data_IF_099014257642
#
_entry.id   IF_099014257642
#
_cell.length_a   1.000
_cell.length_b   1.000
_cell.length_c   1.000
_cell.angle_alpha   90.00
_cell.angle_beta   90.00
_cell.angle_gamma   90.00
#
_symmetry.space_group_name_H-M   'P 1'
#
loop_
_entity.id
_entity.type
_entity.pdbx_description
1 polymer ?
#
# COMPACT_ATOMS: atom_id res chain seq x y z
N UNK A 1 -29.30 -25.67 -6.02
CA UNK A 1 -29.15 -24.51 -7.20
C UNK A 1 -27.81 -23.70 -7.51
N UNK A 2 -27.15 -24.31 -8.02
CA UNK A 2 -25.89 -24.08 -8.40
C UNK A 2 -25.82 -22.45 -8.83
N UNK A 3 -25.51 -21.46 -8.42
CA UNK A 3 -25.13 -20.29 -9.10
C UNK A 3 -24.17 -19.69 -9.76
N UNK A 4 -24.28 -20.02 -11.29
CA UNK A 4 -23.05 -20.00 -11.78
C UNK A 4 -22.53 -18.79 -11.95
N UNK A 5 -20.79 -18.76 -11.74
CA UNK A 5 -20.44 -17.41 -11.84
C UNK A 5 -19.99 -16.80 -13.29
N UNK A 6 -20.44 -16.41 -13.54
CA UNK A 6 -20.00 -15.51 -15.25
C UNK A 6 -18.76 -15.07 -15.08
N UNK A 7 -18.49 -15.43 -16.40
CA UNK A 7 -16.83 -14.73 -16.82
C UNK A 7 -16.38 -13.82 -16.16
N UNK A 8 -14.63 -13.25 -15.89
CA UNK A 8 -14.00 -12.27 -15.73
C UNK A 8 -14.34 -11.08 -16.52
N UNK A 9 -15.32 -9.84 -15.66
CA UNK A 9 -15.38 -8.70 -16.80
C UNK A 9 -13.92 -8.36 -17.30
N UNK A 10 -13.88 -8.36 -18.41
CA UNK A 10 -12.60 -7.79 -19.44
C UNK A 10 -12.70 -6.20 -19.43
N UNK A 11 -12.24 -5.54 -18.06
CA UNK A 11 -12.35 -3.90 -18.42
C UNK A 11 -11.32 -3.51 -19.63
N UNK A 12 -12.26 -3.57 -20.87
CA UNK A 12 -12.12 -3.10 -21.63
C UNK A 12 -11.80 -1.32 -21.60
N UNK A 13 -10.03 -1.28 -20.99
CA UNK A 13 -9.96 0.55 -20.73
C UNK A 13 -9.81 0.79 -22.46
N UNK A 14 -10.65 2.29 -22.32
CA UNK A 14 -10.39 2.87 -23.83
C UNK A 14 -9.53 4.01 -23.41
N UNK A 15 -8.38 4.44 -24.38
CA UNK A 15 -7.78 5.46 -23.94
C UNK A 15 -8.83 6.85 -24.46
N UNK A 16 -9.03 7.52 -23.87
CA UNK A 16 -9.58 8.61 -24.72
C UNK A 16 -8.49 9.44 -25.28
N UNK A 17 -8.98 10.10 -26.63
CA UNK A 17 -7.72 10.92 -27.34
C UNK A 17 -6.63 11.09 -26.73
N UNK A 18 -5.25 11.12 -27.28
CA UNK A 18 -3.90 11.48 -26.69
C UNK A 18 -3.83 13.04 -25.92
N UNK A 19 -4.00 13.55 -25.91
CA UNK A 19 -3.60 14.58 -25.30
C UNK A 19 -4.66 15.62 -24.22
N UNK A 20 -4.79 14.32 -23.14
CA UNK A 20 -5.41 14.22 -22.10
C UNK A 20 -3.73 14.36 -21.35
N UNK A 21 -3.27 15.16 -20.95
CA UNK A 21 -1.92 15.31 -19.82
C UNK A 21 -2.89 15.13 -18.58
N UNK A 22 -2.21 13.71 -18.28
CA UNK A 22 -2.66 13.37 -16.51
C UNK A 22 -3.16 14.65 -15.59
N UNK A 23 -4.34 14.35 -15.42
CA UNK A 23 -4.17 15.89 -14.17
C UNK A 23 -3.39 16.16 -13.71
N UNK A 24 -2.87 16.76 -13.07
CA UNK A 24 -1.87 17.30 -12.72
C UNK A 24 -2.37 16.38 -11.06
N UNK A 25 -1.96 15.91 -10.42
CA UNK A 25 -1.99 15.10 -9.29
C UNK A 25 -3.00 16.61 -7.94
N UNK A 26 -3.93 16.31 -7.29
CA UNK A 26 -4.33 17.41 -6.85
C UNK A 26 -3.29 18.06 -5.78
N UNK A 27 -1.85 17.61 -5.58
CA UNK A 27 -1.10 17.64 -4.56
C UNK A 27 -0.42 18.92 -5.46
N UNK A 28 0.25 18.82 -6.78
CA UNK A 28 0.59 19.83 -7.77
C UNK A 28 -0.23 21.05 -7.67
N UNK A 29 -1.68 20.90 -7.80
CA UNK A 29 -2.48 22.14 -7.93
C UNK A 29 -2.24 23.17 -6.43
N UNK A 30 -1.70 22.48 -4.85
CA UNK A 30 -1.58 22.86 -4.29
C UNK A 30 0.11 23.46 -3.78
N UNK A 31 0.87 23.02 -5.10
CA UNK A 31 2.71 23.25 -4.31
C UNK A 31 3.02 22.19 -3.92
N UNK A 32 1.85 20.73 -3.32
CA UNK A 32 2.83 20.37 -2.64
C UNK A 32 3.76 18.93 -3.42
N UNK A 33 4.48 18.62 -3.28
CA UNK A 33 5.20 17.88 -4.01
C UNK A 33 5.63 16.15 -2.82
N UNK A 34 5.33 15.27 -2.97
CA UNK A 34 5.40 14.56 -1.60
C UNK A 34 7.08 14.08 -1.86
N UNK A 35 7.46 13.54 -0.68
CA UNK A 35 9.01 13.20 -1.11
C UNK A 35 8.81 12.07 -1.65
N UNK A 36 10.26 11.64 -2.89
CA UNK A 36 10.48 9.90 -3.25
C UNK A 36 10.96 9.38 -2.07
N UNK A 37 10.27 8.25 -2.35
CA UNK A 37 10.52 7.04 -1.41
C UNK A 37 11.46 6.15 -2.60
N UNK A 38 12.83 5.87 -1.92
CA UNK A 38 13.36 4.81 -2.32
C UNK A 38 13.58 3.30 -2.44
N UNK A 39 12.83 3.22 -1.07
CA UNK A 39 11.93 1.35 -1.18
C UNK A 39 10.57 1.45 -1.18
N UNK A 40 10.22 0.40 -1.56
CA UNK A 40 8.93 0.45 -2.45
C UNK A 40 8.02 -0.43 -1.11
N UNK A 41 8.57 -0.44 0.26
CA UNK A 41 7.69 -1.36 1.31
C UNK A 41 7.72 -0.52 2.19
N UNK A 42 7.21 0.64 2.11
CA UNK A 42 6.95 1.16 3.43
C UNK A 42 7.81 2.18 4.61
N UNK A 43 9.08 2.15 3.90
CA UNK A 43 10.08 2.91 4.30
C UNK A 43 10.23 2.00 5.89
N UNK A 44 9.86 1.38 6.35
CA UNK A 44 9.38 1.34 7.83
C UNK A 44 10.60 0.47 8.76
N UNK A 45 10.89 1.40 9.49
CA UNK A 45 12.81 0.70 10.30
C UNK A 45 12.22 -0.05 10.98
N UNK A 46 13.48 -1.24 10.41
CA UNK A 46 12.49 -2.22 11.44
C UNK A 46 13.98 -2.86 12.42
N UNK A 47 14.08 -2.98 13.72
CA UNK A 47 14.89 -3.48 14.84
C UNK A 47 14.91 -4.88 14.96
N UNK A 48 15.70 -6.10 15.45
CA UNK A 48 15.86 -6.49 16.40
C UNK A 48 14.72 -7.09 17.52
N UNK A 49 13.80 -7.66 17.76
CA UNK A 49 12.65 -7.56 18.71
C UNK A 49 11.63 -7.17 18.39
N UNK A 50 11.49 -5.97 16.88
CA UNK A 50 9.74 -5.80 16.70
C UNK A 50 9.05 -6.73 15.83
N UNK A 51 7.85 -6.73 15.81
CA UNK A 51 7.23 -7.52 15.56
C UNK A 51 6.10 -6.89 13.84
N UNK A 52 6.99 -7.41 13.20
CA UNK A 52 6.45 -6.91 11.82
C UNK A 52 4.80 -7.43 11.76
N UNK A 53 3.69 -7.15 11.60
CA UNK A 53 2.13 -7.07 11.21
C UNK A 53 2.11 -6.91 9.16
N UNK A 54 1.66 -8.00 8.77
CA UNK A 54 1.45 -7.77 6.99
C UNK A 54 0.29 -7.74 6.64
N UNK A 55 -0.82 -7.19 6.07
CA UNK A 55 -1.75 -6.99 5.63
C UNK A 55 -2.00 -7.16 4.11
N UNK A 56 -1.64 -8.40 3.61
CA UNK A 56 -1.67 -8.77 2.03
C UNK A 56 0.15 -9.14 2.23
N UNK A 57 0.21 -10.09 1.34
CA UNK A 57 1.47 -10.65 1.50
C UNK A 57 2.46 -10.24 0.26
N UNK A 58 3.62 -9.71 0.78
CA UNK A 58 4.68 -9.01 0.36
C UNK A 58 6.02 -9.77 0.45
N UNK A 59 5.63 -10.86 -0.67
CA UNK A 59 7.25 -11.73 -0.21
C UNK A 59 8.64 -10.63 -0.61
N UNK A 60 8.79 -9.91 -1.26
CA UNK A 60 10.05 -9.49 -1.05
C UNK A 60 10.30 -8.85 0.43
N UNK A 61 9.39 -8.64 1.20
CA UNK A 61 9.50 -7.73 2.00
C UNK A 61 9.65 -8.95 3.00
N UNK A 62 9.26 -9.76 3.13
CA UNK A 62 9.62 -11.14 3.99
C UNK A 62 10.73 -11.38 3.93
N UNK A 63 11.52 -11.36 3.37
CA UNK A 63 13.01 -12.10 3.43
C UNK A 63 13.53 -10.75 3.52
N UNK A 64 13.11 -9.47 3.60
CA UNK A 64 14.62 -8.56 4.47
C UNK A 64 13.81 -8.38 6.22
N UNK A 65 12.09 -8.53 7.09
CA UNK A 65 12.35 -9.13 7.80
C UNK A 65 12.97 -9.85 8.43
N UNK A 66 12.81 -11.28 8.03
CA UNK A 66 13.70 -11.90 8.27
C UNK A 66 15.61 -11.96 8.71
N UNK A 67 15.92 -10.76 7.60
CA UNK A 67 17.49 -11.12 7.96
C UNK A 67 17.31 -10.17 9.39
N UNK A 68 16.49 -8.95 9.20
CA UNK A 68 16.72 -8.07 10.77
C UNK A 68 16.69 -8.81 11.88
N UNK A 69 15.58 -10.35 11.91
CA UNK A 69 15.45 -10.59 13.13
C UNK A 69 14.37 -10.62 13.63
N UNK A 70 13.35 -9.44 13.08
CA UNK A 70 12.28 -9.33 13.28
C UNK A 70 10.99 -10.37 12.87
N UNK A 71 10.00 -10.80 13.94
CA UNK A 71 9.20 -11.47 14.18
C UNK A 71 8.18 -11.06 13.12
N UNK A 72 7.39 -12.29 12.42
CA UNK A 72 6.55 -11.36 11.10
C UNK A 72 5.28 -12.36 11.17
N UNK A 73 4.16 -11.41 11.31
CA UNK A 73 2.72 -11.96 11.25
C UNK A 73 2.29 -11.77 9.66
N UNK A 74 1.80 -12.38 9.28
CA UNK A 74 1.06 -11.92 7.45
C UNK A 74 -1.04 -12.47 7.58
N UNK A 75 -1.37 -11.41 7.44
CA UNK A 75 -3.06 -11.60 7.20
C UNK A 75 -3.35 -11.63 5.62
N UNK A 76 -3.83 -12.47 5.03
CA UNK A 76 -4.36 -12.43 3.86
C UNK A 76 -5.91 -12.87 3.65
N UNK A 77 -5.98 -12.60 2.53
CA UNK A 77 -7.78 -13.00 2.56
C UNK A 77 -7.46 -14.24 1.60
N UNK A 78 -7.04 -14.54 1.26
CA UNK A 78 -6.87 -15.73 0.06
C UNK A 78 -5.92 -17.27 1.08
N UNK A 79 -7.20 -18.09 1.02
CA UNK A 79 -6.11 -19.35 1.68
C UNK A 79 -5.14 -20.58 0.70
N UNK A 80 -5.36 -19.90 -0.50
CA UNK A 80 -4.05 -20.59 -1.29
C UNK A 80 -2.84 -20.14 -0.88
N UNK A 81 -2.73 -18.56 -0.85
CA UNK A 81 -1.19 -17.53 -0.82
C UNK A 81 -0.98 -17.72 0.83
N UNK A 82 -2.13 -18.14 1.33
CA UNK A 82 -1.48 -18.28 3.39
C UNK A 82 -0.67 -19.81 3.20
N UNK A 83 -1.39 -20.89 2.42
CA UNK A 83 -0.64 -22.06 2.05
C UNK A 83 0.76 -21.82 1.79
N UNK A 84 0.97 -21.33 0.59
CA UNK A 84 1.86 -21.21 -0.06
C UNK A 84 2.87 -19.63 0.77
N UNK A 85 2.51 -18.93 1.02
CA UNK A 85 3.66 -18.47 2.32
C UNK A 85 4.10 -19.24 3.22
N UNK A 86 3.16 -19.54 3.91
CA UNK A 86 3.78 -20.64 4.93
C UNK A 86 4.65 -21.86 4.69
N UNK A 87 4.54 -22.36 3.32
CA UNK A 87 5.22 -23.65 2.74
C UNK A 87 6.68 -22.77 2.59
N UNK A 88 6.60 -21.72 1.77
CA UNK A 88 7.89 -21.20 1.45
C UNK A 88 9.09 -20.70 2.59
N UNK A 89 8.16 -19.90 3.58
CA UNK A 89 8.64 -19.33 5.12
C UNK A 89 8.05 -19.97 6.39
N UNK A 90 7.93 -21.06 6.61
CA UNK A 90 7.67 -21.86 7.93
C UNK A 90 7.82 -21.12 8.97
N UNK A 91 8.87 -20.79 9.07
CA UNK A 91 9.27 -19.79 10.41
C UNK A 91 8.47 -18.36 10.52
N UNK A 92 7.68 -18.35 9.77
CA UNK A 92 6.55 -16.96 10.00
C UNK A 92 5.17 -17.46 9.96
N UNK A 93 4.41 -16.91 10.78
CA UNK A 93 2.62 -16.77 10.68
C UNK A 93 2.39 -16.58 9.70
N UNK A 94 1.77 -17.01 8.68
CA UNK A 94 0.91 -16.67 7.77
C UNK A 94 -0.38 -17.18 7.80
N UNK A 95 -1.79 -16.24 7.83
CA UNK A 95 -2.83 -17.17 8.30
C UNK A 95 -4.36 -15.50 7.92
N UNK A 96 -5.29 -16.85 7.57
CA UNK A 96 -6.35 -15.66 7.18
C UNK A 96 -7.02 -14.77 9.07
N UNK A 97 -7.04 -15.04 9.82
CA UNK A 97 -7.22 -14.48 11.28
C UNK A 97 -6.67 -13.26 11.49
N UNK A 98 -7.35 -12.26 11.42
CA UNK A 98 -6.71 -10.92 11.73
C UNK A 98 -6.24 -10.50 13.43
N UNK A 99 -6.84 -11.15 14.13
CA UNK A 99 -5.88 -11.48 15.80
C UNK A 99 -4.76 -11.40 15.81
N UNK A 100 -4.28 -12.46 14.23
CA UNK A 100 -2.75 -12.56 14.74
C UNK A 100 -1.93 -11.22 14.51
N UNK A 101 -2.24 -9.82 14.30
CA UNK A 101 -2.18 -8.80 14.18
C UNK A 101 -2.36 -8.10 15.58
N UNK A 102 -2.59 -8.46 16.37
CA UNK A 102 -2.63 -7.84 18.28
C UNK A 102 -1.14 -7.68 18.69
N UNK A 103 -0.29 -8.33 18.49
CA UNK A 103 0.64 -8.21 19.36
C UNK A 103 1.60 -7.99 18.40
N UNK A 104 1.56 -7.42 17.15
CA UNK A 104 2.42 -6.49 15.74
C UNK A 104 2.92 -4.81 16.44
N UNK A 105 4.17 -4.32 16.98
CA UNK A 105 4.05 -2.99 17.30
C UNK A 105 4.07 -2.70 15.58
N UNK A 106 5.26 -2.78 14.67
CA UNK A 106 4.51 -2.22 12.94
C UNK A 106 3.89 -2.83 11.93
N UNK A 107 3.11 -2.48 11.49
CA UNK A 107 2.32 -2.44 10.69
C UNK A 107 2.58 -2.09 8.97
N UNK A 108 2.69 -3.27 7.97
CA UNK A 108 2.58 -2.84 6.57
C UNK A 108 1.56 -3.22 6.04
N UNK A 109 0.59 -2.55 5.49
CA UNK A 109 -0.65 -2.91 5.04
C UNK A 109 -0.79 -2.53 3.50
N UNK A 110 -1.46 -3.44 2.68
CA UNK A 110 -1.87 -2.94 0.90
C UNK A 110 -3.12 -1.87 1.15
N UNK A 111 -2.64 -0.88 0.07
CA UNK A 111 -3.58 0.33 -0.24
C UNK A 111 -4.97 -0.45 -0.81
N UNK A 112 -5.22 -1.80 -0.96
CA UNK A 112 -6.48 -2.16 -1.91
C UNK A 112 -7.03 -2.27 -0.24
N UNK A 113 -6.93 -2.12 0.61
CA UNK A 113 -8.07 -2.12 1.94
C UNK A 113 -9.00 -1.22 1.78
N UNK A 114 -8.52 0.09 0.94
CA UNK A 114 -9.46 1.39 0.70
C UNK A 114 -10.60 0.77 -0.17
N UNK A 115 -10.37 -0.73 -1.31
CA UNK A 115 -10.94 -0.63 -2.56
C UNK A 115 -11.91 -1.80 -1.80
N UNK A 116 -12.21 -2.26 -0.69
CA UNK A 116 -12.80 -3.73 -0.38
C UNK A 116 -13.15 -3.11 1.09
N UNK A 117 -12.88 -1.45 1.80
CA UNK A 117 -14.05 -1.20 2.91
C UNK A 117 -13.09 -1.82 4.30
N UNK A 118 -12.14 -2.61 4.37
CA UNK A 118 -11.29 -3.17 5.61
C UNK A 118 -10.73 -2.45 6.05
N UNK A 119 -10.32 -1.16 5.86
CA UNK A 119 -9.25 -0.59 6.54
C UNK A 119 -9.39 -0.57 8.30
N UNK A 120 -10.88 0.15 8.47
CA UNK A 120 -10.95 0.56 9.67
C UNK A 120 -10.96 -1.04 10.97
N UNK A 121 -11.63 -2.09 10.36
CA UNK A 121 -11.75 -3.19 10.77
C UNK A 121 -9.92 -3.94 10.83
N UNK A 122 -9.02 -3.16 10.20
CA UNK A 122 -7.47 -3.84 10.54
C UNK A 122 -6.79 -2.94 11.20
N UNK A 123 -7.23 -1.66 11.09
CA UNK A 123 -6.55 -0.88 12.05
C UNK A 123 -6.77 -0.98 13.55
N UNK A 124 -8.37 -1.56 14.07
CA UNK A 124 -9.34 -2.06 15.08
C UNK A 124 -8.02 -3.55 15.64
N UNK A 125 -7.72 -4.22 14.82
CA UNK A 125 -6.96 -5.51 15.11
C UNK A 125 -5.29 -5.50 15.24
N UNK A 126 -4.96 -3.85 15.58
CA UNK A 126 -3.46 -3.82 15.54
C UNK A 126 -3.45 -2.60 16.78
N UNK A 127 -3.87 -3.05 18.14
CA UNK A 127 -3.81 -1.78 19.14
C UNK A 127 -2.59 -1.90 19.27
N UNK A 128 -1.43 -2.82 19.34
CA UNK A 128 -0.26 -2.53 19.89
C UNK A 128 0.59 -1.57 18.78
N UNK A 129 0.15 -1.30 17.54
CA UNK A 129 0.55 -0.49 16.44
C UNK A 129 1.27 1.13 16.97
N UNK A 130 2.77 0.92 16.47
CA UNK A 130 3.15 2.29 16.82
C UNK A 130 3.33 3.08 15.48
N UNK A 131 3.33 2.16 14.50
CA UNK A 131 3.59 2.68 12.82
C UNK A 131 2.46 1.47 12.14
N UNK A 132 2.13 2.29 11.19
CA UNK A 132 1.02 1.97 10.03
C UNK A 132 1.26 2.52 8.81
N UNK A 133 2.07 1.55 8.30
CA UNK A 133 2.15 2.12 6.56
C UNK A 133 1.32 1.52 5.88
N UNK A 134 0.48 2.09 4.85
CA UNK A 134 -0.54 2.32 3.87
C UNK A 134 0.05 2.02 2.73
N UNK A 135 0.67 1.18 1.64
CA UNK A 135 1.74 1.25 0.96
C UNK A 135 0.52 0.40 -0.56
N UNK A 136 0.60 1.07 -1.53
CA UNK A 136 0.17 0.59 -2.66
C UNK A 136 -0.41 1.69 -3.69
N UNK A 137 -0.45 1.67 -5.36
CA UNK A 137 -0.88 2.50 -6.29
C UNK A 137 -2.37 3.12 -5.94
N UNK A 138 -2.86 2.19 -4.61
CA UNK A 138 -4.24 3.31 -4.25
C UNK A 138 -3.93 4.13 -3.50
N UNK A 139 -2.95 4.25 -2.85
CA UNK A 139 -2.51 4.74 -1.94
C UNK A 139 -1.82 6.83 -2.04
N UNK A 140 -2.39 6.91 -3.58
CA UNK A 140 -2.29 8.05 -3.89
C UNK A 140 -3.01 9.01 -4.04
N UNK A 141 -3.42 9.39 -2.68
CA UNK A 141 -4.62 9.83 -2.19
C UNK A 141 -4.78 11.08 -1.05
N UNK A 142 -5.34 12.07 -0.89
CA UNK A 142 -5.00 12.73 0.42
C UNK A 142 -4.75 12.73 1.31
N UNK A 143 -3.60 12.40 2.72
CA UNK A 143 -3.70 11.51 3.60
C UNK A 143 -4.68 12.46 4.95
N UNK A 144 -4.61 13.11 5.39
CA UNK A 144 -5.37 13.78 6.11
C UNK A 144 -6.69 12.57 7.06
N UNK A 145 -7.54 12.32 6.07
CA UNK A 145 -8.73 11.32 7.20
C UNK A 145 -8.13 10.22 7.30
N UNK A 146 -7.23 9.46 6.68
CA UNK A 146 -6.06 8.57 6.83
C UNK A 146 -5.25 8.56 8.01
N UNK A 147 -4.47 9.50 7.93
CA UNK A 147 -4.06 10.09 9.48
C UNK A 147 -4.89 10.33 10.55
N UNK A 148 -5.88 10.89 10.32
CA UNK A 148 -6.83 11.13 11.56
C UNK A 148 -7.23 9.59 12.47
N UNK A 149 -7.25 8.66 11.14
CA UNK A 149 -7.72 6.96 11.45
C UNK A 149 -6.67 6.08 12.24
N UNK A 150 -5.38 6.64 12.17
CA UNK A 150 -4.10 6.02 13.03
C UNK A 150 -3.16 5.24 11.91
N UNK A 151 -3.66 6.07 10.54
CA UNK A 151 -2.31 4.93 9.50
C UNK A 151 -1.31 6.28 9.74
N UNK A 152 0.01 5.81 9.67
CA UNK A 152 1.25 6.97 10.40
C UNK A 152 1.92 7.27 9.03
N UNK A 153 1.81 6.75 8.01
CA UNK A 153 2.65 6.14 6.64
C UNK A 153 1.67 6.20 5.59
N UNK A 154 1.83 6.75 4.07
CA UNK A 154 1.21 6.83 3.28
C UNK A 154 2.20 6.85 1.74
N UNK A 155 2.53 5.34 1.59
CA UNK A 155 3.32 4.92 0.51
C UNK A 155 2.70 4.47 -1.08
N UNK A 156 2.99 5.33 -1.80
CA UNK A 156 1.92 5.39 -3.10
C UNK A 156 3.14 5.24 -4.52
N UNK A 157 2.75 5.85 -5.54
CA UNK A 157 2.68 5.85 -6.70
C UNK A 157 2.55 7.01 -7.57
N UNK A 158 3.55 7.77 -7.63
CA UNK A 158 3.27 9.30 -8.71
C UNK A 158 3.55 8.90 -10.04
N UNK A 159 2.32 8.72 -10.76
CA UNK A 159 2.84 9.73 -12.21
C UNK A 159 3.23 10.49 -12.91
N UNK A 160 4.53 10.76 -13.69
CA UNK A 160 5.22 11.85 -13.55
C UNK A 160 5.13 12.28 -14.99
N UNK A 161 4.66 10.67 -16.18
CA UNK A 161 4.75 11.33 -17.29
C UNK A 161 3.51 10.47 -17.65
N UNK A 162 2.49 11.29 -17.77
CA UNK A 162 0.88 10.33 -18.47
C UNK A 162 0.57 9.14 -19.71
N UNK A 163 1.82 10.06 -20.76
CA UNK A 163 1.90 9.66 -21.76
C UNK A 163 2.47 8.30 -22.15
N UNK A 164 3.69 8.34 -21.32
CA UNK A 164 4.66 7.15 -20.91
C UNK A 164 4.25 5.89 -20.29
N UNK A 165 3.34 6.78 -19.15
CA UNK A 165 2.91 6.01 -18.35
C UNK A 165 1.65 4.72 -18.79
N UNK A 166 0.66 5.72 -19.88
CA UNK A 166 -0.64 5.06 -20.17
C UNK A 166 0.10 3.92 -21.31
N UNK A 167 1.36 4.54 -22.34
CA UNK A 167 1.57 3.31 -23.20
C UNK A 167 2.32 2.37 -22.78
N UNK A 168 3.19 2.00 -21.70
CA UNK A 168 3.84 1.19 -21.41
C UNK A 168 2.24 -0.10 -20.42
N UNK A 169 1.34 1.05 -19.85
CA UNK A 169 0.37 -0.08 -19.78
C UNK A 169 -0.09 -0.48 -20.54
N UNK A 170 -0.52 -0.02 -21.43
CA UNK A 170 -1.23 -0.92 -22.70
C UNK A 170 -0.21 -1.50 -23.45
N UNK A 171 1.10 -1.76 -23.35
CA UNK A 171 1.90 -2.81 -23.78
C UNK A 171 2.05 -4.23 -22.57
N UNK A 172 1.84 -3.62 -21.43
CA UNK A 172 1.78 -4.50 -20.36
C UNK A 172 3.38 -4.29 -19.65
N UNK A 173 3.83 -3.38 -19.86
CA UNK A 173 5.22 -3.06 -19.46
C UNK A 173 5.47 -2.90 -17.95
N UNK A 174 6.26 -2.39 -17.87
CA UNK A 174 6.56 -1.94 -16.06
C UNK A 174 6.80 -0.26 -16.94
N UNK A 175 6.48 0.92 -15.83
CA UNK A 175 6.39 2.40 -16.30
C UNK A 175 7.71 2.87 -15.98
N UNK A 176 8.61 2.13 -15.92
CA UNK A 176 10.25 2.52 -15.74
C UNK A 176 9.92 4.02 -15.12
N UNK A 177 10.96 5.14 -15.61
CA UNK A 177 10.97 6.33 -15.38
C UNK A 177 9.43 7.28 -15.30
N UNK A 178 8.37 7.00 -16.04
CA UNK A 178 7.04 7.65 -16.21
C UNK A 178 6.06 7.62 -14.55
N UNK A 179 6.39 6.70 -13.98
CA UNK A 179 6.05 6.86 -12.65
C UNK A 179 7.28 6.67 -11.70
N UNK A 180 7.33 7.46 -10.29
CA UNK A 180 8.01 7.31 -8.92
C UNK A 180 7.31 7.16 -7.57
N UNK A 181 7.61 6.87 -6.77
CA UNK A 181 7.42 5.69 -5.51
C UNK A 181 7.59 7.39 -4.58
N UNK A 182 6.41 7.71 -3.68
CA UNK A 182 6.72 8.22 -2.81
C UNK A 182 6.48 7.84 -1.30
N UNK A 183 6.46 8.40 -0.56
CA UNK A 183 6.13 8.45 0.93
C UNK A 183 5.99 9.54 1.24
N UNK A 184 4.95 9.84 2.29
CA UNK A 184 4.32 10.87 2.95
C UNK A 184 3.91 10.34 5.10
N UNK A 185 4.66 11.02 5.58
CA UNK A 185 4.40 10.71 6.63
C UNK A 185 3.83 11.79 7.38
N UNK A 186 3.27 11.25 8.41
CA UNK A 186 2.00 11.83 8.90
C UNK A 186 2.76 13.08 9.90
N UNK A 187 3.77 12.79 10.44
CA UNK A 187 4.69 13.66 11.37
C UNK A 187 5.28 14.78 10.44
N UNK A 188 5.12 15.01 8.92
CA UNK A 188 5.87 15.64 8.34
C UNK A 188 4.66 16.07 7.16
N UNK A 189 4.01 15.89 7.40
CA UNK A 189 2.43 16.77 6.76
C UNK A 189 1.83 17.49 7.02
N UNK A 190 1.93 18.74 6.39
CA UNK A 190 1.50 19.52 6.79
C UNK A 190 -0.07 19.76 7.05
N UNK A 191 -0.88 19.36 6.35
CA UNK A 191 -2.54 19.61 6.65
C UNK A 191 -3.01 19.68 5.32
N UNK A 192 -3.89 19.75 4.84
CA UNK A 192 -4.64 20.29 3.88
C UNK A 192 -5.16 21.71 4.01
N UNK A 193 -5.50 22.27 5.35
CA UNK A 193 -6.03 23.56 5.59
C UNK A 193 -4.56 24.47 5.09
N UNK A 194 -3.35 24.35 5.78
CA UNK A 194 -2.22 24.87 5.55
C UNK A 194 -1.68 24.79 3.82
N UNK A 195 -1.36 23.79 3.09
CA UNK A 195 -1.51 23.68 1.83
C UNK A 195 -2.79 24.54 1.01
N UNK A 196 -3.74 25.39 1.17
CA UNK A 196 -4.45 26.18 0.81
C UNK A 196 -4.65 27.45 1.23
N UNK A 197 -3.70 27.64 2.17
CA UNK A 197 -3.47 29.04 2.57
C UNK A 197 -2.45 29.14 2.05
N UNK A 198 -1.40 28.72 1.60
CA UNK A 198 -0.22 29.34 0.39
C UNK A 198 -0.36 29.52 -0.64
#
# INVERSE_FOLDING_TARGET
>A
MRRRWSAPMRWRWRPRSAAATAPPTRWRRLGYAPPAADNSVGDVALAPGDHLGMIGGFTPLVRQVLNVGAALSIVELDAQKVQRLQAEFPQILATLDRAALAPCNKIVATSTMLLNGTLDAMLAACPAATEFALIGPSAGLWPDALFERGVTRLCGTQVVDGAAFAEAMARGERWGGAARKFAIDRAAWPGWQALLAG
#
